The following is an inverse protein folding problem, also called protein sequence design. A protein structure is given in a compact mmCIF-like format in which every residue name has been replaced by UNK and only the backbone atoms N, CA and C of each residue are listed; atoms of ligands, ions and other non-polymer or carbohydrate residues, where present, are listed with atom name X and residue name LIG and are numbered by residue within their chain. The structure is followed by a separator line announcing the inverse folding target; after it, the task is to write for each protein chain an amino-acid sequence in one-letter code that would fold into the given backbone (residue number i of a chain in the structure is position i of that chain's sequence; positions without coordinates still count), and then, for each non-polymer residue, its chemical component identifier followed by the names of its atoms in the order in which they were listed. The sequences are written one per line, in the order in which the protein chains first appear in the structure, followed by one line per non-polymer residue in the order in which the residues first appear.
data_IF_307046132044
#
_entry.id   IF_307046132044
#
_cell.length_a   1.000
_cell.length_b   1.000
_cell.length_c   1.000
_cell.angle_alpha   90.00
_cell.angle_beta   90.00
_cell.angle_gamma   90.00
#
_symmetry.space_group_name_H-M   'P 1'
#
loop_
_entity.id
_entity.type
_entity.pdbx_description
1 polymer ?
#
# COMPACT_ATOMS: atom_id res chain seq x y z
N UNK A 1 4.07 1.33 -18.57
CA UNK A 1 2.97 1.79 -18.30
C UNK A 1 2.09 0.90 -17.33
N UNK A 2 1.53 1.24 -16.10
CA UNK A 2 1.55 0.32 -14.86
C UNK A 2 0.04 -0.21 -15.02
N UNK A 3 -0.28 -1.27 -14.08
CA UNK A 3 -1.37 -2.46 -13.39
C UNK A 3 -2.41 -1.83 -13.51
N UNK A 4 -3.30 -2.37 -14.43
CA UNK A 4 -4.36 -2.53 -14.23
C UNK A 4 -5.80 -1.71 -13.24
N UNK A 5 -5.97 -1.04 -13.75
CA UNK A 5 -7.45 -0.60 -12.08
C UNK A 5 -7.81 -1.73 -11.07
N UNK A 6 -8.16 -2.96 -11.84
CA UNK A 6 -8.69 -4.05 -11.21
C UNK A 6 -7.70 -4.81 -10.30
N UNK A 7 -6.40 -5.14 -11.42
CA UNK A 7 -5.47 -5.63 -10.40
C UNK A 7 -5.32 -4.31 -9.01
N UNK A 8 -5.09 -3.54 -9.33
CA UNK A 8 -4.43 -2.62 -8.71
C UNK A 8 -4.97 -2.73 -7.53
N UNK A 9 -6.64 -2.46 -7.32
CA UNK A 9 -7.60 -2.70 -6.81
C UNK A 9 -8.07 -3.76 -5.70
N UNK A 10 -7.21 -4.61 -6.01
CA UNK A 10 -7.07 -6.17 -5.30
C UNK A 10 -6.08 -5.97 -4.02
N UNK A 11 -4.82 -4.76 -3.92
CA UNK A 11 -3.72 -4.73 -3.66
C UNK A 11 -3.82 -3.54 -2.78
N UNK A 12 -4.70 -2.52 -3.68
CA UNK A 12 -4.85 -1.06 -2.68
C UNK A 12 -4.46 -1.14 -1.04
N UNK A 13 -5.08 -1.62 -0.36
CA UNK A 13 -4.92 -1.82 0.82
C UNK A 13 -3.93 -1.69 1.61
N UNK A 14 -3.12 -2.84 0.78
CA UNK A 14 -2.09 -3.78 1.30
C UNK A 14 -0.83 -2.84 0.72
N UNK A 15 -1.15 -1.98 -0.35
CA UNK A 15 0.15 -1.39 -1.00
C UNK A 15 0.31 -0.13 0.07
N UNK A 16 -0.74 0.47 0.19
CA UNK A 16 -1.13 1.73 1.74
C UNK A 16 -0.44 1.29 3.09
N UNK A 17 -0.77 0.17 3.33
CA UNK A 17 -0.29 -0.14 4.57
C UNK A 17 0.97 -0.54 5.07
N UNK A 18 1.60 -1.05 3.43
CA UNK A 18 3.05 -1.56 3.39
C UNK A 18 3.66 0.26 3.28
N UNK A 19 3.25 0.73 2.83
CA UNK A 19 3.97 2.13 2.12
C UNK A 19 4.52 2.78 3.70
N UNK A 20 3.34 2.79 4.79
CA UNK A 20 3.34 3.38 6.01
C UNK A 20 4.29 2.67 7.09
N UNK A 21 5.05 1.57 6.92
CA UNK A 21 5.17 0.46 7.31
C UNK A 21 6.66 1.02 8.24
N UNK A 22 7.42 2.01 7.75
CA UNK A 22 8.12 2.73 8.50
C UNK A 22 8.05 4.08 9.11
N UNK A 23 7.04 4.60 8.90
CA UNK A 23 6.69 5.61 10.24
C UNK A 23 5.68 6.10 8.92
N UNK A 24 5.05 7.35 9.85
CA UNK A 24 4.13 8.19 8.86
C UNK A 24 4.64 9.26 8.00
N UNK A 25 3.89 9.25 6.62
CA UNK A 25 3.69 9.82 5.12
C UNK A 25 2.08 10.40 4.93
N UNK A 26 2.33 11.38 4.67
CA UNK A 26 1.30 12.33 4.01
C UNK A 26 0.12 11.66 2.69
N UNK A 27 -0.14 11.71 2.06
CA UNK A 27 -0.63 11.18 0.96
C UNK A 27 -0.31 11.14 -0.04
N UNK A 28 0.17 12.14 -0.60
CA UNK A 28 1.46 12.25 -1.56
C UNK A 28 2.28 11.85 -1.41
N UNK A 29 3.17 11.65 -0.24
CA UNK A 29 4.08 10.67 0.05
C UNK A 29 3.90 8.97 -0.07
N UNK A 30 2.98 8.46 0.31
CA UNK A 30 2.36 7.30 0.27
C UNK A 30 2.29 7.06 -1.62
N UNK A 31 1.65 7.53 -2.21
CA UNK A 31 1.86 7.43 -3.53
C UNK A 31 2.97 7.09 -3.97
N UNK A 32 4.17 8.41 -3.76
CA UNK A 32 5.39 8.25 -4.49
C UNK A 32 6.39 6.78 -3.69
N UNK A 33 6.14 6.48 -2.49
CA UNK A 33 6.76 5.97 -2.06
C UNK A 33 6.26 4.41 -2.59
N UNK A 34 5.09 4.21 -3.11
CA UNK A 34 4.64 2.66 -4.15
C UNK A 34 5.11 3.15 -5.15
N UNK A 35 5.45 4.01 -5.99
CA UNK A 35 5.90 4.07 -7.83
C UNK A 35 7.16 4.06 -7.20
N UNK A 36 8.06 4.38 -6.18
CA UNK A 36 9.58 4.65 -6.00
C UNK A 36 10.13 3.04 -5.86
N UNK A 37 8.76 2.62 -4.88
CA UNK A 37 9.55 1.13 -4.01
C UNK A 37 9.01 -0.25 -5.51
N UNK A 38 8.60 0.00 -6.52
CA UNK A 38 8.00 -0.81 -7.34
C UNK A 38 8.71 -0.21 -8.96
N UNK A 39 9.42 0.53 -8.99
CA UNK A 39 9.80 0.85 -10.21
C UNK A 39 9.04 1.40 -10.96
N UNK A 40 7.79 2.79 -10.30
CA UNK A 40 7.04 3.06 -11.29
C UNK A 40 5.65 1.77 -11.89
N UNK A 41 6.01 0.43 -11.56
CA UNK A 41 5.34 -0.48 -11.93
C UNK A 41 3.61 -0.09 -11.32
N UNK A 42 3.76 0.32 -9.91
CA UNK A 42 2.45 0.21 -9.67
C UNK A 42 2.24 2.17 -9.06
N UNK A 43 1.34 2.41 -9.72
CA UNK A 43 0.91 4.16 -9.39
C UNK A 43 -0.28 4.20 -8.80
N UNK A 44 -0.45 4.78 -8.03
CA UNK A 44 -1.81 5.10 -7.16
C UNK A 44 -1.96 6.44 -7.33
N UNK A 45 -3.30 6.67 -7.64
CA UNK A 45 -3.78 8.42 -8.43
C UNK A 45 -4.39 8.99 -7.12
N UNK A 46 -4.79 9.61 -7.16
CA UNK A 46 -5.41 10.34 -5.94
C UNK A 46 -6.91 9.62 -5.76
N UNK A 47 -7.23 9.77 -7.00
CA UNK A 47 -8.83 9.32 -6.91
C UNK A 47 -9.17 8.20 -5.87
N UNK A 48 -8.36 6.97 -6.38
CA UNK A 48 -8.31 6.12 -5.35
C UNK A 48 -7.69 6.23 -4.07
N UNK A 49 -6.37 6.41 -3.77
CA UNK A 49 -5.49 7.11 -2.93
C UNK A 49 -6.35 7.51 -1.31
N UNK A 50 -6.89 8.66 -1.56
CA UNK A 50 -7.66 9.30 -0.56
C UNK A 50 -9.00 8.44 0.31
N UNK A 51 -10.15 8.31 -1.08
CA UNK A 51 -10.71 7.13 -0.24
C UNK A 51 -9.93 5.91 0.68
N UNK A 52 -9.14 5.26 0.07
CA UNK A 52 -8.66 4.39 0.81
C UNK A 52 -7.89 4.42 1.81
N UNK A 53 -7.25 6.03 2.15
CA UNK A 53 -6.49 6.18 3.60
C UNK A 53 -7.67 6.68 4.60
N UNK A 54 -9.19 7.39 3.82
CA UNK A 54 -10.12 7.34 4.88
C UNK A 54 -10.86 6.25 4.88
N UNK A 55 -11.01 5.02 4.40
CA UNK A 55 -11.61 3.98 4.99
C UNK A 55 -10.56 3.15 6.08
N UNK A 56 -9.37 3.15 5.69
CA UNK A 56 -8.08 2.51 6.14
C UNK A 56 -8.50 3.31 8.17
N UNK A 57 -8.73 4.36 8.01
CA UNK A 57 -9.07 5.38 9.03
C UNK A 57 -9.72 5.40 9.74
N UNK A 58 -10.86 4.73 8.82
CA UNK A 58 -12.24 4.92 9.81
C UNK A 58 -12.48 3.57 10.22
N UNK A 59 -11.45 2.14 9.99
CA UNK A 59 -11.44 0.97 10.29
C UNK A 59 -10.91 0.93 11.12
N UNK A 60 -9.98 1.73 11.69
CA UNK A 60 -8.92 1.81 12.79
C UNK A 60 -7.60 1.30 12.68
N UNK A 61 -7.31 1.36 11.58
CA UNK A 61 -5.86 0.74 10.83
C UNK A 61 -4.67 1.36 10.68
N UNK A 62 -5.18 2.69 10.03
CA UNK A 62 -3.94 4.44 10.51
C UNK A 62 -4.79 4.95 11.26
N UNK A 63 -4.54 5.83 11.93
CA UNK A 63 -4.48 7.49 12.03
C UNK A 63 -3.78 8.27 11.52
N UNK A 64 -4.95 9.34 11.63
CA UNK A 64 -4.34 10.85 10.47
C UNK A 64 -4.12 11.48 11.97
N UNK A 65 -2.88 12.57 11.34
CA UNK A 65 -2.65 13.62 12.25
C UNK A 65 -2.01 15.06 11.41
N UNK A 66 -2.61 16.36 11.50
CA UNK A 66 -2.18 16.97 10.57
C UNK A 66 -0.65 17.79 10.58
N UNK A 67 0.03 17.94 9.74
CA UNK A 67 1.79 18.42 10.17
C UNK A 67 1.79 19.26 8.87
N UNK A 68 2.94 19.62 8.63
CA UNK A 68 3.54 20.12 7.64
C UNK A 68 4.33 19.08 6.91
N UNK A 69 4.49 19.90 5.57
CA UNK A 69 5.38 19.03 4.82
C UNK A 69 6.97 19.40 5.28
N UNK A 70 7.77 19.25 4.24
CA UNK A 70 9.03 19.60 4.47
C UNK A 70 9.32 21.07 2.98
N UNK A 71 8.32 20.98 2.87
CA UNK A 71 7.66 22.34 1.60
C UNK A 71 7.14 23.22 2.15
N UNK A 72 6.60 22.88 4.01
CA UNK A 72 6.24 23.63 4.75
C UNK A 72 4.24 23.75 4.63
N UNK A 73 4.28 22.77 4.14
CA UNK A 73 2.84 23.05 3.38
C UNK A 73 1.83 21.64 4.13
N UNK A 74 0.60 22.15 4.73
CA UNK A 74 -0.05 21.76 5.64
C UNK A 74 -0.78 20.86 4.86
N UNK A 75 -0.29 19.73 5.54
CA UNK A 75 -0.82 18.19 5.21
C UNK A 75 -1.34 16.95 6.30
N UNK A 76 -2.54 16.22 5.71
CA UNK A 76 -2.80 14.89 6.52
C UNK A 76 -1.93 14.03 6.33
N UNK A 77 -1.17 13.41 8.04
CA UNK A 77 0.17 12.52 7.52
C UNK A 77 -1.00 11.05 8.09
N UNK A 78 -0.46 10.11 7.65
CA UNK A 78 -1.19 8.94 8.32
C UNK A 78 0.19 7.50 8.31
N UNK A 79 -0.32 7.27 10.18
CA UNK A 79 0.94 6.54 10.51
C UNK A 79 -0.49 4.80 10.90
N UNK A 80 0.25 3.92 10.76
CA UNK A 80 -0.22 2.52 10.93
C UNK A 80 -0.83 2.83 12.58
N UNK A 81 -1.93 2.24 12.73
CA UNK A 81 -1.77 1.31 14.04
C UNK A 81 -1.49 0.12 14.59
N UNK A 82 -1.51 -0.17 15.47
CA UNK A 82 -1.42 -1.81 16.23
C UNK A 82 -2.14 -2.73 15.44
N UNK A 83 -3.64 -2.09 15.20
CA UNK A 83 -4.22 -2.93 14.27
C UNK A 83 -3.88 -3.24 13.03
N UNK A 84 -3.53 -1.99 12.83
CA UNK A 84 -2.81 -1.49 11.14
C UNK A 84 -2.16 -2.53 10.81
N UNK A 85 -0.67 -2.97 11.91
CA UNK A 85 0.39 -3.77 11.95
C UNK A 85 0.14 -4.91 11.54
N UNK A 86 -0.73 -5.57 12.44
CA UNK A 86 -1.25 -7.06 12.53
C UNK A 86 -1.87 -7.03 10.99
N UNK A 87 -3.07 -6.26 10.35
CA UNK A 87 -3.78 -6.44 9.52
C UNK A 87 -2.81 -6.55 8.21
N UNK A 88 -1.62 -5.72 8.58
CA UNK A 88 -0.34 -5.50 7.49
C UNK A 88 0.32 -6.97 7.05
N UNK A 89 1.27 -7.66 8.03
CA UNK A 89 1.38 -8.64 8.32
C UNK A 89 0.13 -10.12 7.72
N UNK A 90 -1.05 -9.65 8.40
CA UNK A 90 -1.67 -10.98 7.90
C UNK A 90 -2.02 -10.82 6.20
N UNK A 91 -2.62 -9.71 5.59
CA UNK A 91 -2.37 -9.45 4.51
C UNK A 91 -1.00 -9.83 3.50
N UNK A 92 -0.22 -9.65 3.90
CA UNK A 92 0.97 -9.82 3.31
C UNK A 92 0.87 -11.42 3.07
N UNK A 93 0.74 -11.73 4.26
CA UNK A 93 1.05 -13.54 3.92
C UNK A 93 -0.30 -14.35 3.43
N UNK A 94 -1.41 -13.94 3.18
CA UNK A 94 -2.30 -14.13 1.94
C UNK A 94 -1.96 -13.56 0.68
N UNK A 95 -1.19 -12.31 0.26
CA UNK A 95 -0.98 -12.51 -0.72
C UNK A 95 0.35 -13.32 -1.51
N UNK A 96 1.00 -13.58 -0.50
CA UNK A 96 2.31 -14.57 -0.65
C UNK A 96 1.95 -15.99 -1.09
N UNK A 97 0.91 -16.57 -0.31
CA UNK A 97 0.43 -17.68 -0.85
C UNK A 97 -0.17 -17.80 -1.92
N UNK A 98 -1.49 -16.53 -2.33
CA UNK A 98 -2.49 -16.20 -3.47
C UNK A 98 -0.96 -16.39 -4.79
N UNK A 99 0.14 -15.57 -4.79
CA UNK A 99 0.82 -15.11 -5.68
C UNK A 99 1.57 -16.37 -6.04
N UNK A 100 2.17 -17.26 -5.07
CA UNK A 100 2.67 -18.65 -5.35
C UNK A 100 1.77 -19.71 -5.81
N UNK A 101 0.34 -19.37 -5.67
CA UNK A 101 -0.49 -20.71 -6.06
C UNK A 101 -0.83 -20.14 -7.69
N UNK A 102 -0.54 -18.91 -8.12
CA UNK A 102 -1.32 -18.40 -9.68
C UNK A 102 0.54 -18.41 -10.37
N UNK A 103 1.32 -18.41 -9.38
CA UNK A 103 2.70 -18.89 -10.46
C UNK A 103 2.58 -20.06 -10.43
N UNK A 104 2.38 -20.85 -9.90
CA UNK A 104 2.48 -22.45 -9.75
C UNK A 104 1.39 -22.97 -10.76
N UNK A 105 0.49 -22.59 -11.04
CA UNK A 105 -0.50 -22.45 -11.85
C UNK A 105 0.05 -22.05 -13.71
N UNK A 106 0.44 -21.12 -13.72
CA UNK A 106 1.02 -20.16 -14.66
C UNK A 106 2.11 -20.70 -14.96
N UNK A 107 2.58 -21.87 -14.15
CA UNK A 107 4.16 -22.32 -14.67
C UNK A 107 5.54 -21.56 -14.07
N UNK A 108 5.23 -20.70 -13.44
CA UNK A 108 6.30 -20.11 -12.95
C UNK A 108 6.85 -19.77 -11.86
N UNK A 109 6.47 -20.70 -10.73
CA UNK A 109 7.17 -21.12 -9.94
C UNK A 109 8.80 -21.68 -9.54
N UNK A 110 9.02 -22.07 -10.63
CA UNK A 110 10.47 -22.79 -10.58
C UNK A 110 11.18 -21.61 -10.78
N UNK A 111 11.00 -20.58 -11.38
CA UNK A 111 11.51 -19.71 -11.63
C UNK A 111 11.96 -18.83 -10.76
N UNK A 112 10.60 -18.68 -9.04
CA UNK A 112 10.82 -17.78 -8.27
C UNK A 112 11.49 -18.72 -7.57
N UNK A 113 11.71 -19.68 -7.32
CA UNK A 113 12.30 -20.67 -6.18
C UNK A 113 14.07 -21.17 -6.65
N UNK A 114 14.05 -20.64 -7.85
CA UNK A 114 15.48 -20.50 -7.69
C UNK A 114 16.19 -19.38 -7.69
#
# INVERSE_FOLDING_TARGET
MGIESDTLYGTLNLLVLQALEQGPLHGLAVSRRISAATGDALRVEEGALYPALHRLERDGLVDGEWGRTDENRRAKFYRLTRRGRRQLELETARWARHADAVATLLGLADERSA
#
